data_IF_279359905060
#
_entry.id   IF_279359905060
#
_cell.length_a   1.000
_cell.length_b   1.000
_cell.length_c   1.000
_cell.angle_alpha   90.00
_cell.angle_beta   90.00
_cell.angle_gamma   90.00
#
_symmetry.space_group_name_H-M   'P 1'
#
loop_
_entity.id
_entity.type
_entity.pdbx_description
1 polymer ?
#
# COMPACT_ATOMS: atom_id res chain seq x y z
N UNK A 1 -3.93 12.57 -54.69
CA UNK A 1 -5.16 12.27 -53.39
C UNK A 1 -4.38 12.14 -52.74
N UNK A 2 -4.36 12.96 -51.34
CA UNK A 2 -3.49 13.20 -50.23
C UNK A 2 -4.90 13.28 -48.90
N UNK A 3 -4.61 12.16 -48.09
CA UNK A 3 -4.63 12.25 -46.61
C UNK A 3 -4.83 11.26 -45.78
N UNK A 4 -3.56 10.26 -45.65
CA UNK A 4 -3.69 9.19 -44.59
C UNK A 4 -2.99 9.42 -43.67
N UNK A 5 -2.09 10.15 -43.31
CA UNK A 5 -1.13 10.46 -42.38
C UNK A 5 -1.27 11.28 -40.87
N UNK A 6 -2.40 12.46 -41.42
CA UNK A 6 -3.47 12.82 -40.17
C UNK A 6 -4.17 11.73 -38.96
N UNK A 7 -4.45 10.43 -39.59
CA UNK A 7 -5.51 9.88 -38.89
C UNK A 7 -4.40 8.92 -37.95
N UNK A 8 -3.68 8.47 -38.33
CA UNK A 8 -2.29 7.90 -37.48
C UNK A 8 -1.93 8.60 -36.32
N UNK A 9 -1.50 10.10 -36.78
CA UNK A 9 -0.75 10.98 -35.65
C UNK A 9 -2.14 11.28 -34.41
N UNK A 10 -3.44 11.05 -34.96
CA UNK A 10 -4.35 11.25 -34.01
C UNK A 10 -4.73 10.23 -33.33
N UNK A 11 -4.32 8.89 -33.65
CA UNK A 11 -4.49 8.04 -33.04
C UNK A 11 -3.36 7.77 -32.01
N UNK A 12 -2.37 8.60 -32.68
CA UNK A 12 -0.53 8.00 -31.80
C UNK A 12 -1.08 8.84 -30.25
N UNK A 13 -1.42 10.44 -30.57
CA UNK A 13 -2.29 11.30 -29.49
C UNK A 13 -2.93 10.90 -28.49
N UNK A 14 -3.84 10.26 -29.13
CA UNK A 14 -5.27 9.46 -28.09
C UNK A 14 -4.38 8.24 -27.24
N UNK A 15 -3.45 7.26 -27.96
CA UNK A 15 -2.83 6.19 -27.15
C UNK A 15 -1.88 7.00 -26.05
N UNK A 16 -1.54 7.79 -26.23
CA UNK A 16 -0.36 9.02 -25.38
C UNK A 16 -0.78 9.74 -24.14
N UNK A 17 -2.48 9.67 -24.47
CA UNK A 17 -3.16 10.36 -23.56
C UNK A 17 -3.58 9.60 -21.93
N UNK A 18 -3.84 8.15 -22.82
CA UNK A 18 -3.92 6.85 -21.92
C UNK A 18 -3.35 6.33 -20.81
N UNK A 19 -2.05 6.72 -20.94
CA UNK A 19 -1.09 6.79 -20.47
C UNK A 19 -0.75 7.47 -18.59
N UNK A 20 -1.65 8.45 -18.64
CA UNK A 20 -1.83 9.34 -17.88
C UNK A 20 -2.51 9.11 -16.17
N UNK A 21 -3.45 7.82 -16.61
CA UNK A 21 -4.46 7.50 -16.03
C UNK A 21 -4.10 6.28 -15.00
N UNK A 22 -3.00 6.00 -14.56
CA UNK A 22 -2.46 5.32 -13.37
C UNK A 22 -1.79 5.51 -12.88
N UNK A 23 -3.28 6.05 -12.01
CA UNK A 23 -2.96 7.12 -10.36
C UNK A 23 -2.21 6.23 -9.68
N UNK A 24 -1.20 5.75 -9.18
CA UNK A 24 -0.85 4.94 -8.40
C UNK A 24 -1.68 5.46 -6.91
N UNK A 25 -2.58 4.54 -6.57
CA UNK A 25 -2.70 5.26 -5.71
C UNK A 25 -1.68 5.84 -4.45
N UNK A 26 -2.18 7.04 -3.52
CA UNK A 26 -1.21 7.55 -3.24
C UNK A 26 -0.41 6.79 -2.25
N UNK A 27 0.81 6.41 -1.91
CA UNK A 27 1.37 5.50 -1.26
C UNK A 27 1.23 6.28 0.11
N UNK A 28 0.75 5.50 1.05
CA UNK A 28 -0.06 6.15 2.18
C UNK A 28 1.38 6.75 3.26
N UNK A 29 1.32 8.42 3.00
CA UNK A 29 2.50 8.87 3.47
C UNK A 29 3.08 8.81 4.74
N UNK A 30 2.08 8.13 5.53
CA UNK A 30 2.23 7.76 7.00
C UNK A 30 2.80 6.60 7.30
N UNK A 31 3.21 5.68 6.71
CA UNK A 31 4.10 4.79 7.10
C UNK A 31 5.48 5.03 7.88
N UNK A 32 5.91 4.86 9.11
CA UNK A 32 6.61 5.13 10.24
C UNK A 32 8.17 3.59 9.74
N UNK A 33 9.52 4.38 9.26
CA UNK A 33 10.42 3.57 9.07
C UNK A 33 10.72 3.30 10.42
N UNK A 34 11.02 1.90 10.82
CA UNK A 34 11.37 1.10 12.16
C UNK A 34 12.61 0.43 11.78
N UNK A 35 14.10 1.13 12.63
CA UNK A 35 14.94 0.95 12.18
C UNK A 35 15.77 -0.87 12.80
N UNK A 36 16.24 -1.19 11.97
CA UNK A 36 17.04 -2.44 12.15
C UNK A 36 17.57 -2.76 13.54
N UNK A 37 17.51 -3.60 14.44
CA UNK A 37 17.78 -3.64 15.84
C UNK A 37 17.13 -4.82 16.86
N UNK A 38 17.43 -4.94 18.16
CA UNK A 38 17.23 -6.31 18.64
C UNK A 38 16.09 -5.90 20.21
N UNK A 39 15.11 -6.26 20.30
CA UNK A 39 14.65 -5.96 21.31
C UNK A 39 13.88 -7.19 21.65
N UNK A 40 13.46 -7.21 23.46
CA UNK A 40 12.22 -8.09 24.19
C UNK A 40 11.37 -8.34 23.47
N UNK A 41 11.32 -9.56 22.78
CA UNK A 41 9.67 -9.77 22.64
C UNK A 41 8.98 -11.47 23.61
N UNK A 42 7.31 -10.95 23.65
CA UNK A 42 6.30 -11.31 24.95
C UNK A 42 6.62 -10.90 26.25
N UNK A 43 5.83 -12.06 26.82
CA UNK A 43 5.62 -11.29 28.23
C UNK A 43 5.61 -12.36 29.10
N UNK A 44 5.90 -12.65 30.48
CA UNK A 44 5.42 -13.56 31.54
C UNK A 44 4.21 -12.82 31.69
N UNK A 45 3.72 -12.26 32.06
CA UNK A 45 2.14 -11.59 32.68
C UNK A 45 1.42 -12.06 31.95
N UNK A 46 1.52 -12.52 30.43
CA UNK A 46 0.14 -12.89 29.48
C UNK A 46 -0.09 -14.50 29.65
N UNK A 47 -1.22 -15.01 28.77
CA UNK A 47 -1.15 -16.12 28.09
C UNK A 47 -0.19 -17.24 27.77
N UNK A 48 -0.25 -18.91 28.34
CA UNK A 48 0.85 -19.53 27.43
C UNK A 48 1.39 -19.32 25.78
N UNK A 49 0.44 -19.21 25.23
CA UNK A 49 1.29 -18.32 23.99
C UNK A 49 1.86 -17.09 23.65
N UNK A 50 2.29 -16.28 24.47
CA UNK A 50 2.57 -14.83 25.02
C UNK A 50 3.77 -14.84 25.78
N UNK A 51 4.22 -16.29 26.20
CA UNK A 51 5.61 -16.55 27.05
C UNK A 51 6.74 -17.43 25.68
N UNK A 52 7.93 -17.42 26.29
CA UNK A 52 8.34 -16.64 27.50
C UNK A 52 9.00 -14.95 26.84
N UNK A 53 9.32 -14.60 27.58
CA UNK A 53 10.54 -13.18 26.88
C UNK A 53 11.65 -13.61 26.41
N UNK A 54 11.95 -13.55 24.98
CA UNK A 54 12.87 -13.73 24.43
C UNK A 54 13.43 -12.71 23.39
N UNK A 55 14.85 -12.56 22.72
CA UNK A 55 15.54 -12.03 21.97
C UNK A 55 15.08 -12.09 20.52
N UNK A 56 14.60 -11.13 19.81
CA UNK A 56 14.36 -10.72 18.40
C UNK A 56 15.26 -10.06 17.87
N UNK A 57 16.26 -10.79 16.49
CA UNK A 57 16.38 -9.41 15.58
C UNK A 57 15.38 -8.79 14.48
N UNK A 58 15.31 -7.86 14.07
CA UNK A 58 14.82 -7.67 13.00
C UNK A 58 15.31 -6.72 12.29
N UNK A 59 15.35 -7.17 10.86
CA UNK A 59 15.70 -5.65 9.67
C UNK A 59 14.82 -4.81 9.71
N UNK A 60 15.02 -3.62 9.15
CA UNK A 60 14.68 -2.34 9.34
C UNK A 60 13.34 -2.67 8.64
N UNK A 61 12.59 -1.84 8.79
CA UNK A 61 10.96 -1.79 7.52
C UNK A 61 9.73 -0.52 7.73
N UNK A 62 8.93 -0.48 7.15
CA UNK A 62 8.67 0.34 7.71
C UNK A 62 6.61 -0.34 7.57
N UNK A 63 5.89 0.57 9.04
CA UNK A 63 4.92 -0.25 9.26
C UNK A 63 3.93 1.25 9.30
N UNK A 64 2.64 1.19 9.45
CA UNK A 64 1.75 2.07 8.92
C UNK A 64 1.54 2.70 10.59
N UNK A 65 1.65 3.84 10.53
CA UNK A 65 1.05 4.42 11.67
C UNK A 65 -0.21 4.32 12.09
N UNK A 66 -1.14 4.14 11.38
CA UNK A 66 -2.61 3.22 11.32
C UNK A 66 -2.49 2.45 11.09
N UNK A 67 -4.06 1.55 11.34
CA UNK A 67 -4.09 1.10 10.97
C UNK A 67 -4.97 1.20 9.52
N UNK A 68 -5.33 0.02 9.02
CA UNK A 68 -6.39 0.67 7.53
C UNK A 68 -7.86 1.11 7.82
N UNK A 69 -8.21 2.29 7.41
CA UNK A 69 -9.46 2.53 7.99
C UNK A 69 -10.72 2.02 7.09
N UNK A 70 -11.66 2.12 7.08
CA UNK A 70 -12.84 1.59 6.26
C UNK A 70 -12.88 2.29 5.26
N UNK A 71 -12.95 3.51 5.18
CA UNK A 71 -12.41 4.37 4.23
C UNK A 71 -11.67 3.92 2.48
N UNK A 72 -10.48 3.50 3.44
CA UNK A 72 -9.64 3.16 2.88
C UNK A 72 -9.39 1.79 2.06
N UNK A 73 -9.86 1.12 2.96
CA UNK A 73 -10.54 -0.22 2.84
C UNK A 73 -11.86 0.03 1.67
N UNK A 74 -12.74 0.56 1.03
CA UNK A 74 -13.52 0.95 0.49
C UNK A 74 -13.14 1.43 -0.88
N UNK A 75 -11.69 2.05 -0.74
CA UNK A 75 -10.97 2.43 -1.90
C UNK A 75 -10.67 1.78 -2.68
N UNK A 76 -9.65 0.77 -1.60
CA UNK A 76 -9.38 -0.75 -2.50
C UNK A 76 -10.55 -1.46 -2.79
N UNK A 77 -11.66 -1.71 -2.04
CA UNK A 77 -12.73 -2.48 -2.48
C UNK A 77 -13.82 -1.78 -2.47
N UNK A 78 -14.31 -1.31 -3.15
CA UNK A 78 -15.74 -0.59 -3.71
C UNK A 78 -16.77 -1.17 -2.91
N UNK A 79 -16.79 -2.14 -3.26
CA UNK A 79 -18.52 -3.18 -2.90
C UNK A 79 -18.24 -3.53 -1.78
N UNK A 80 -17.33 -3.36 -0.78
CA UNK A 80 -17.29 -3.72 0.55
C UNK A 80 -18.32 -3.21 1.53
N UNK A 81 -19.26 -4.20 2.12
CA UNK A 81 -20.29 -3.97 2.59
C UNK A 81 -19.90 -4.19 4.28
N UNK A 82 -19.76 -2.70 4.95
CA UNK A 82 -19.31 -2.81 6.00
C UNK A 82 -19.75 -3.75 7.24
N UNK A 83 -19.00 -5.10 8.31
CA UNK A 83 -19.27 -5.35 9.21
C UNK A 83 -20.27 -4.32 9.91
N UNK A 84 -21.56 -4.29 10.48
CA UNK A 84 -22.37 -3.49 11.21
C UNK A 84 -22.44 -4.00 12.89
#
# INVERSE_FOLDING_TARGET
>A
MRKTKNSFLVFSIFFLSQVHLADSLPVHEDASLIPAGEFLMGTEEGTEIERPVHKVFLKEFRISRFEVSNIEFELFQQNHTRSV
#
